data_IF_234711808816
#
_entry.id   IF_234711808816
#
_cell.length_a   1.000
_cell.length_b   1.000
_cell.length_c   1.000
_cell.angle_alpha   90.00
_cell.angle_beta   90.00
_cell.angle_gamma   90.00
#
_symmetry.space_group_name_H-M   'P 1'
#
loop_
_entity.id
_entity.type
_entity.pdbx_description
1 polymer ?
#
# COMPACT_ATOMS: atom_id res chain seq x y z
N UNK A 1 -5.38 -13.52 22.19
CA UNK A 1 -4.99 -12.11 21.84
C UNK A 1 -6.21 -11.16 22.42
N UNK A 2 -5.85 -10.32 23.27
CA UNK A 2 -7.34 -9.47 22.94
C UNK A 2 -6.92 -7.92 21.85
N UNK A 3 -8.38 -7.50 21.35
CA UNK A 3 -8.31 -6.68 20.73
C UNK A 3 -7.42 -5.88 20.56
N UNK A 4 -6.85 -4.57 21.48
CA UNK A 4 -5.39 -4.04 22.04
C UNK A 4 -4.04 -4.28 21.57
N UNK A 5 -3.84 -5.72 21.58
CA UNK A 5 -2.66 -6.79 21.30
C UNK A 5 -2.73 -7.09 19.57
N UNK A 6 -3.88 -6.89 19.15
CA UNK A 6 -4.10 -7.76 17.96
C UNK A 6 -3.96 -6.26 16.83
N UNK A 7 -4.21 -4.99 17.43
CA UNK A 7 -4.51 -3.84 16.55
C UNK A 7 -3.01 -3.40 16.86
N UNK A 8 -2.24 -3.65 17.72
CA UNK A 8 -1.09 -3.36 17.79
C UNK A 8 0.09 -4.28 16.92
N UNK A 9 -0.44 -5.44 16.93
CA UNK A 9 0.26 -6.27 16.14
C UNK A 9 0.71 -5.67 14.33
N UNK A 10 -1.00 -5.61 13.78
CA UNK A 10 -1.11 -5.40 12.59
C UNK A 10 -0.67 -3.56 12.39
N UNK A 11 -0.07 -2.87 13.15
CA UNK A 11 0.39 -1.68 12.80
C UNK A 11 1.74 -1.93 13.05
N UNK A 12 2.34 -2.98 13.80
CA UNK A 12 3.51 -3.52 13.75
C UNK A 12 3.96 -3.56 11.96
N UNK A 13 3.48 -4.59 11.53
CA UNK A 13 2.95 -5.37 10.16
C UNK A 13 3.35 -4.12 9.63
N UNK A 14 2.59 -3.53 9.05
CA UNK A 14 2.09 -2.23 7.93
C UNK A 14 3.46 -1.34 8.31
N UNK A 15 3.92 -1.22 9.31
CA UNK A 15 5.04 -0.25 10.08
C UNK A 15 6.20 -0.61 9.01
N UNK A 16 6.77 -1.92 9.33
CA UNK A 16 7.98 -3.11 8.56
C UNK A 16 7.63 -2.91 6.82
N UNK A 17 6.46 -2.86 6.24
CA UNK A 17 6.12 -3.28 5.24
C UNK A 17 6.37 -1.94 4.28
N UNK A 18 5.83 -0.29 5.03
CA UNK A 18 6.01 1.04 4.65
C UNK A 18 7.84 1.58 4.82
N UNK A 19 8.67 0.78 5.19
CA UNK A 19 9.82 0.49 4.74
C UNK A 19 10.53 0.34 3.88
N UNK A 20 9.70 -0.68 2.55
CA UNK A 20 9.76 -1.08 1.48
C UNK A 20 8.96 0.33 0.37
N UNK A 21 8.81 1.26 0.91
CA UNK A 21 8.18 2.08 0.37
C UNK A 21 8.22 3.51 0.72
N UNK A 22 9.85 4.07 0.34
CA UNK A 22 10.17 4.96 0.45
C UNK A 22 9.50 6.65 1.16
N UNK A 23 9.95 7.80 1.78
CA UNK A 23 9.59 8.89 1.78
C UNK A 23 10.14 9.59 0.87
N UNK A 24 9.33 10.56 0.24
CA UNK A 24 9.28 11.58 -0.81
C UNK A 24 8.83 12.95 -1.01
N UNK A 25 8.55 13.13 -2.35
CA UNK A 25 7.44 14.20 -2.31
C UNK A 25 5.78 14.20 -1.76
N UNK A 26 5.14 14.91 -2.27
CA UNK A 26 3.70 15.17 -1.83
C UNK A 26 3.08 13.50 -2.25
N UNK A 27 3.26 13.47 -3.03
CA UNK A 27 2.27 12.36 -4.16
C UNK A 27 3.02 10.99 -3.39
N UNK A 28 4.35 10.90 -3.63
CA UNK A 28 4.89 9.49 -2.55
C UNK A 28 4.35 9.60 -1.06
N UNK A 29 4.13 10.31 -0.53
CA UNK A 29 3.84 10.65 0.87
C UNK A 29 2.59 10.23 1.11
N UNK A 30 1.37 10.41 -0.07
CA UNK A 30 -0.07 10.23 -0.04
C UNK A 30 -0.17 8.74 -0.68
N UNK A 31 0.54 7.96 -1.66
CA UNK A 31 1.34 6.51 -1.93
C UNK A 31 1.21 6.27 0.03
N UNK A 32 2.00 6.07 0.82
CA UNK A 32 2.10 5.65 2.21
C UNK A 32 1.24 5.40 2.88
N UNK A 33 0.01 6.96 2.63
CA UNK A 33 -0.41 7.35 3.94
C UNK A 33 -2.34 6.22 3.32
N UNK A 34 -2.25 6.60 1.89
CA UNK A 34 -3.49 5.61 1.50
C UNK A 34 -2.83 4.07 2.02
N UNK A 35 -1.81 4.03 1.43
CA UNK A 35 -1.50 2.08 1.42
C UNK A 35 -1.71 2.26 3.47
N UNK A 36 -0.85 2.59 3.88
CA UNK A 36 -1.38 2.15 5.42
C UNK A 36 -2.72 2.21 5.51
N UNK A 37 -3.61 2.76 5.18
CA UNK A 37 -5.16 2.64 5.78
C UNK A 37 -5.62 1.53 4.87
N UNK A 38 -5.16 1.40 3.68
CA UNK A 38 -5.58 0.16 2.70
C UNK A 38 -5.01 -1.19 3.32
N UNK A 39 -4.02 -1.39 4.33
CA UNK A 39 -3.44 -2.22 4.91
C UNK A 39 -3.79 -2.53 6.09
N UNK A 40 -3.86 -1.92 6.94
CA UNK A 40 -4.37 -1.94 8.42
C UNK A 40 -6.10 -2.69 7.97
N UNK A 41 -6.46 -2.40 6.93
CA UNK A 41 -8.17 -3.21 6.87
C UNK A 41 -8.08 -3.83 6.25
N UNK A 42 -6.89 -4.25 4.82
CA UNK A 42 -6.83 -5.54 4.80
C UNK A 42 -6.58 -6.70 6.30
N UNK A 43 -6.15 -6.55 7.18
CA UNK A 43 -5.50 -7.31 7.86
C UNK A 43 -6.62 -7.32 8.66
N UNK A 44 -7.62 -6.14 8.81
CA UNK A 44 -8.59 -6.06 9.90
C UNK A 44 -10.00 -7.18 9.70
N UNK A 45 -11.19 -7.29 10.74
CA UNK A 45 -12.12 -8.05 11.05
C UNK A 45 -12.93 -8.66 9.24
N UNK A 46 -13.06 -7.68 9.07
CA UNK A 46 -13.58 -7.22 7.22
C UNK A 46 -12.88 -6.48 6.10
N UNK A 47 -11.56 -7.73 5.73
CA UNK A 47 -10.42 -6.87 4.75
C UNK A 47 -11.15 -6.57 3.52
N UNK A 48 -11.17 -5.34 3.17
CA UNK A 48 -11.55 -5.22 1.67
C UNK A 48 -10.33 -5.54 0.49
N UNK A 49 -9.15 -5.87 1.01
CA UNK A 49 -8.06 -6.14 0.09
C UNK A 49 -7.42 -7.50 1.06
N UNK A 50 -7.02 -8.36 -0.12
CA UNK A 50 -6.79 -9.93 0.35
C UNK A 50 -5.30 -9.61 0.56
N UNK A 51 -4.36 -9.07 0.44
CA UNK A 51 -2.88 -8.96 0.55
C UNK A 51 -2.26 -7.58 0.15
N UNK A 52 -0.77 -7.43 0.41
CA UNK A 52 -0.29 -6.21 0.27
C UNK A 52 -0.07 -5.57 -1.27
N UNK A 53 -0.12 -6.36 -2.20
CA UNK A 53 -0.03 -6.16 -3.30
C UNK A 53 -1.32 -5.47 -4.01
N UNK A 54 -2.39 -5.89 -3.64
CA UNK A 54 -3.79 -5.29 -3.83
C UNK A 54 -3.83 -3.81 -3.30
N UNK A 55 -3.67 -3.55 -1.91
CA UNK A 55 -3.13 -2.51 -1.17
C UNK A 55 -2.15 -1.18 -2.26
N UNK A 56 -1.32 -1.94 -2.28
CA UNK A 56 -0.26 -0.87 -3.49
C UNK A 56 -0.98 -0.55 -4.31
N UNK A 57 -1.39 -2.12 -5.25
CA UNK A 57 -2.02 -1.31 -6.52
C UNK A 57 -2.91 -0.46 -6.36
N UNK A 58 -4.07 -0.15 -5.36
CA UNK A 58 -5.10 0.30 -4.90
C UNK A 58 -4.40 1.89 -4.53
N UNK A 59 -3.37 1.96 -3.78
CA UNK A 59 -2.75 3.14 -3.04
C UNK A 59 -2.28 3.62 -4.51
N UNK A 60 -1.48 2.78 -5.50
CA UNK A 60 -0.55 4.02 -6.82
C UNK A 60 -1.90 4.54 -7.33
N UNK A 61 -3.00 3.55 -7.88
CA UNK A 61 -4.32 4.18 -8.69
C UNK A 61 -4.67 5.50 -8.18
N UNK A 62 -5.18 5.76 -6.76
CA UNK A 62 -5.90 6.88 -5.87
C UNK A 62 -4.77 7.80 -6.29
N UNK A 63 -3.39 7.90 -6.12
CA UNK A 63 -2.56 8.45 -6.12
C UNK A 63 -2.45 9.23 -7.50
N UNK A 64 -2.53 8.08 -8.48
CA UNK A 64 -2.40 8.75 -9.86
C UNK A 64 -3.70 9.36 -10.38
N UNK A 65 -4.92 9.32 -9.79
CA UNK A 65 -5.98 9.88 -9.84
C UNK A 65 -6.07 11.27 -9.52
N UNK A 66 -5.26 12.03 -8.84
CA UNK A 66 -4.63 13.38 -8.11
C UNK A 66 -3.06 13.96 -9.15
N UNK A 67 -2.37 12.83 -9.25
CA UNK A 67 -1.11 13.18 -9.34
C UNK A 67 -0.91 12.31 -10.78
N UNK A 68 -1.32 12.69 -12.20
CA UNK A 68 -1.36 11.68 -13.20
C UNK A 68 -0.13 11.34 -13.60
N UNK A 69 0.70 12.56 -13.51
CA UNK A 69 2.12 11.50 -13.88
C UNK A 69 3.15 11.59 -12.76
N UNK A 70 2.65 10.71 -11.73
CA UNK A 70 3.18 10.12 -10.21
C UNK A 70 3.96 9.07 -10.63
N UNK A 71 5.29 8.32 -10.54
CA UNK A 71 6.02 7.14 -10.87
C UNK A 71 6.44 6.96 -9.61
N UNK A 72 5.68 5.85 -8.82
CA UNK A 72 5.54 5.33 -7.32
C UNK A 72 6.82 4.99 -7.50
N UNK A 73 7.84 5.09 -6.32
CA UNK A 73 8.66 4.54 -5.57
C UNK A 73 8.44 3.15 -4.65
N UNK A 74 8.64 2.00 -5.11
CA UNK A 74 8.76 1.04 -3.85
C UNK A 74 9.90 0.02 -4.26
N UNK A 75 9.99 -1.08 -3.34
CA UNK A 75 10.54 -1.89 -3.38
C UNK A 75 10.17 -3.54 -4.08
N UNK A 76 10.49 -3.38 -5.68
CA UNK A 76 9.54 -4.24 -6.08
C UNK A 76 9.91 -5.91 -5.75
N UNK A 77 10.91 -6.24 -5.78
CA UNK A 77 10.96 -7.37 -4.88
C UNK A 77 10.18 -8.24 -4.03
N UNK A 78 10.16 -7.03 -3.17
CA UNK A 78 9.20 -7.38 -1.49
C UNK A 78 7.77 -6.82 -2.17
N UNK A 79 7.14 -6.36 -3.03
CA UNK A 79 5.92 -6.37 -3.58
C UNK A 79 5.45 -7.53 -4.63
N UNK A 80 6.35 -8.01 -5.32
CA UNK A 80 6.32 -8.98 -6.02
C UNK A 80 5.12 -8.29 -7.57
N UNK A 81 5.71 -7.27 -7.77
CA UNK A 81 4.75 -6.21 -8.74
C UNK A 81 5.83 -6.25 -9.78
N UNK A 82 5.08 -6.91 -11.19
CA UNK A 82 5.94 -6.93 -12.24
C UNK A 82 5.38 -5.42 -13.03
N UNK A 83 6.28 -4.88 -13.71
CA UNK A 83 5.92 -4.02 -14.55
C UNK A 83 4.69 -3.54 -15.41
N UNK A 84 4.22 -4.74 -15.56
CA UNK A 84 3.30 -5.42 -16.77
C UNK A 84 1.68 -5.29 -16.24
N UNK A 85 1.62 -4.99 -14.86
CA UNK A 85 0.53 -4.45 -14.43
C UNK A 85 -0.52 -3.43 -14.04
N UNK A 86 0.33 -2.56 -14.85
CA UNK A 86 0.06 -0.78 -14.87
C UNK A 86 -0.92 -0.67 -16.25
N UNK A 87 -1.20 -1.90 -17.16
CA UNK A 87 -1.09 -1.88 -18.60
C UNK A 87 -2.57 -2.06 -18.84
N UNK A 88 -3.58 -0.87 -18.58
CA UNK A 88 -5.00 -0.98 -19.69
C UNK A 88 -4.58 -1.22 -20.88
N UNK A 89 -5.27 -2.40 -20.89
CA UNK A 89 -4.60 -3.37 -22.22
C UNK A 89 -6.43 -3.63 -22.83
N UNK A 90 -6.53 -2.55 -23.83
CA UNK A 90 -7.97 -2.77 -25.10
C UNK A 90 -8.95 -2.24 -24.13
#
# INVERSE_FOLDING_TARGET
>A
MNGVQKLKEIRRIVKEELKHIPRGDEAQNMLRMIYWNARLNSLGKKPKFKNKEECLKYAIKVVQETYPGFSPQYDKEFFELDDTDTGDSK
#
